data_IF_291046977889
#
_entry.id   IF_291046977889
#
_cell.length_a   1.000
_cell.length_b   1.000
_cell.length_c   1.000
_cell.angle_alpha   90.00
_cell.angle_beta   90.00
_cell.angle_gamma   90.00
#
_symmetry.space_group_name_H-M   'P 1'
#
loop_
_entity.id
_entity.type
_entity.pdbx_description
1 polymer ?
#
# COMPACT_ATOMS: atom_id res chain seq x y z
N UNK A 1 31.78 12.16 28.58
CA UNK A 1 30.99 11.17 27.58
C UNK A 1 29.96 11.56 26.69
N UNK A 2 30.08 10.82 25.45
CA UNK A 2 29.50 11.43 24.47
C UNK A 2 27.86 11.68 24.93
N UNK A 3 26.77 12.00 24.67
CA UNK A 3 25.43 12.12 24.95
C UNK A 3 24.60 11.34 23.95
N UNK A 4 24.38 10.04 24.68
CA UNK A 4 23.84 8.65 23.94
C UNK A 4 22.32 9.35 23.47
N UNK A 5 21.91 9.03 22.43
CA UNK A 5 20.48 9.05 21.72
C UNK A 5 19.67 8.38 21.84
N UNK A 6 18.22 8.23 22.32
CA UNK A 6 17.67 7.10 22.25
C UNK A 6 16.68 7.11 21.27
N UNK A 7 16.29 6.18 20.39
CA UNK A 7 15.45 6.61 19.10
C UNK A 7 14.09 6.58 19.65
N UNK A 8 13.52 7.82 19.60
CA UNK A 8 11.99 8.35 19.98
C UNK A 8 11.35 8.44 18.69
N UNK A 9 10.18 7.42 18.64
CA UNK A 9 8.88 7.50 17.30
C UNK A 9 8.13 8.39 18.41
N UNK A 10 7.66 9.37 17.52
CA UNK A 10 6.39 10.39 17.73
C UNK A 10 5.11 9.99 17.09
N UNK A 11 3.51 9.13 17.25
CA UNK A 11 2.82 8.85 16.68
C UNK A 11 1.71 9.67 16.56
N UNK A 12 1.53 10.10 15.43
CA UNK A 12 0.42 11.36 15.11
C UNK A 12 -0.54 10.32 14.46
N UNK A 13 -1.40 10.20 15.18
CA UNK A 13 -2.57 9.46 14.70
C UNK A 13 -3.99 10.48 14.93
N UNK A 14 -4.45 10.40 13.95
CA UNK A 14 -5.84 11.05 13.49
C UNK A 14 -6.96 10.72 13.78
N UNK A 15 -6.84 9.34 14.71
CA UNK A 15 -8.00 8.86 15.43
C UNK A 15 -7.67 9.39 16.92
N UNK A 16 -9.63 8.83 17.66
CA UNK A 16 -9.69 8.94 18.80
C UNK A 16 -8.47 7.94 19.90
N UNK A 17 -7.99 6.70 19.24
CA UNK A 17 -7.40 5.76 19.96
C UNK A 17 -6.41 5.77 18.36
N UNK A 18 -4.83 5.74 19.13
CA UNK A 18 -3.91 4.98 18.34
C UNK A 18 -4.07 4.04 17.87
N UNK A 19 -3.69 3.66 16.76
CA UNK A 19 -3.74 1.83 16.18
C UNK A 19 -2.55 1.33 17.23
N UNK A 20 -3.47 0.37 17.86
CA UNK A 20 -2.05 -0.65 18.94
C UNK A 20 -1.07 -1.44 17.20
N UNK A 21 -1.43 -1.98 16.09
CA UNK A 21 -0.74 -2.33 15.31
C UNK A 21 0.40 -1.69 14.87
N UNK A 22 0.43 -0.66 14.54
CA UNK A 22 1.60 0.04 14.24
C UNK A 22 2.60 0.25 15.41
N UNK A 23 1.96 0.65 16.47
CA UNK A 23 2.96 0.73 17.82
C UNK A 23 3.52 -0.50 17.97
N UNK A 24 2.85 -1.85 18.00
CA UNK A 24 3.12 -3.12 18.07
C UNK A 24 4.52 -3.74 17.43
N UNK A 25 3.71 -3.53 15.67
CA UNK A 25 5.20 -3.92 14.90
C UNK A 25 6.47 -2.43 15.23
N UNK A 26 6.04 -1.09 15.69
CA UNK A 26 7.37 -0.68 15.96
C UNK A 26 8.27 -1.14 17.35
N UNK A 27 7.54 -1.69 18.09
CA UNK A 27 8.03 -2.68 19.35
C UNK A 27 8.95 -4.24 19.06
N UNK A 28 8.25 -4.46 18.19
CA UNK A 28 8.94 -5.78 17.78
C UNK A 28 10.25 -5.62 16.96
N UNK A 29 9.75 -4.40 15.80
CA UNK A 29 11.32 -4.21 15.02
C UNK A 29 12.13 -3.22 15.71
N UNK A 30 11.57 -2.44 16.92
CA UNK A 30 13.07 -1.65 17.73
C UNK A 30 12.53 -1.65 19.00
N UNK A 31 13.16 -2.75 19.58
CA UNK A 31 12.52 -2.79 21.15
C UNK A 31 13.22 -1.72 21.99
N UNK A 32 14.04 -1.61 21.68
CA UNK A 32 14.86 -0.08 22.69
C UNK A 32 14.03 1.43 22.28
N UNK A 33 13.77 1.37 21.02
CA UNK A 33 12.76 2.62 20.93
C UNK A 33 11.98 3.28 21.89
N UNK A 34 11.93 4.22 21.98
CA UNK A 34 10.81 4.73 23.00
C UNK A 34 9.48 5.46 22.32
N UNK A 35 8.16 4.85 22.52
CA UNK A 35 7.33 4.90 21.96
C UNK A 35 6.58 6.46 22.43
N UNK A 36 6.32 7.34 21.81
CA UNK A 36 5.39 8.36 22.18
C UNK A 36 4.03 8.58 21.32
N UNK A 37 2.99 9.15 21.60
CA UNK A 37 1.50 8.89 21.17
C UNK A 37 0.72 9.91 21.22
N UNK A 38 0.45 10.77 20.08
CA UNK A 38 -0.60 12.02 20.31
C UNK A 38 -1.74 11.39 19.50
N UNK A 39 -2.90 11.26 19.67
CA UNK A 39 -4.27 11.19 19.20
C UNK A 39 -5.33 12.30 19.36
N UNK A 40 -6.26 12.14 18.36
CA UNK A 40 -7.16 12.83 17.68
C UNK A 40 -6.04 14.47 17.09
N UNK A 41 -5.09 14.16 16.34
CA UNK A 41 -4.36 14.76 16.09
C UNK A 41 -4.97 15.72 14.58
N UNK A 42 -4.62 17.27 14.48
CA UNK A 42 -5.20 17.80 13.60
C UNK A 42 -3.78 18.66 13.01
N UNK A 43 -4.13 19.20 11.47
CA UNK A 43 -3.20 20.19 11.35
C UNK A 43 -2.12 20.97 11.64
N UNK A 44 -3.00 21.68 12.50
CA UNK A 44 -2.29 22.35 13.46
C UNK A 44 -1.62 21.90 14.79
N UNK A 45 -2.09 20.98 15.35
CA UNK A 45 -1.38 20.14 16.36
C UNK A 45 -0.40 19.55 15.79
N UNK A 46 -0.42 19.12 14.58
CA UNK A 46 1.01 18.48 14.13
C UNK A 46 2.15 19.60 13.60
N UNK A 47 1.75 20.42 13.27
CA UNK A 47 2.66 21.77 13.79
C UNK A 47 3.83 21.39 14.73
N UNK A 48 3.00 22.49 15.91
CA UNK A 48 3.15 22.74 17.01
C UNK A 48 4.10 21.27 17.84
N UNK A 49 3.53 20.45 17.39
CA UNK A 49 4.09 19.25 18.42
C UNK A 49 5.56 18.52 17.19
N UNK A 50 5.94 18.89 16.07
CA UNK A 50 7.18 18.66 15.12
C UNK A 50 7.53 19.73 15.35
N UNK A 51 7.47 21.25 15.55
CA UNK A 51 8.40 22.50 16.21
C UNK A 51 8.99 21.91 17.40
N UNK A 52 8.01 21.60 18.53
CA UNK A 52 8.16 21.28 19.88
C UNK A 52 9.33 20.06 20.05
N UNK A 53 9.09 19.11 18.85
CA UNK A 53 10.01 17.98 18.89
C UNK A 53 11.78 17.93 18.20
N UNK A 54 11.95 18.85 17.47
CA UNK A 54 12.91 19.34 16.61
C UNK A 54 14.02 19.79 17.25
N UNK A 55 13.58 21.09 18.65
CA UNK A 55 14.72 21.41 19.27
C UNK A 55 15.24 20.82 20.60
N UNK A 56 14.81 20.17 21.61
CA UNK A 56 15.21 20.16 22.63
C UNK A 56 16.28 19.17 22.90
N UNK A 57 16.53 18.39 21.26
CA UNK A 57 17.95 17.41 21.44
C UNK A 57 19.21 17.86 20.80
N UNK A 58 19.15 19.16 20.19
CA UNK A 58 19.86 19.66 19.30
C UNK A 58 20.04 19.23 18.08
N UNK A 59 20.72 19.61 16.86
CA UNK A 59 20.79 19.03 15.48
C UNK A 59 20.95 17.28 15.51
N UNK A 60 21.92 16.93 16.23
CA UNK A 60 22.45 15.70 16.66
C UNK A 60 21.32 14.89 16.95
N UNK A 61 20.58 15.42 17.94
CA UNK A 61 19.64 14.54 18.36
C UNK A 61 18.31 14.71 17.78
N UNK A 62 17.77 15.34 16.85
CA UNK A 62 17.06 15.60 16.15
C UNK A 62 16.93 14.21 15.00
N UNK A 63 18.48 13.80 14.96
CA UNK A 63 18.05 12.48 13.86
C UNK A 63 17.80 11.59 14.47
N UNK A 64 17.54 11.49 15.75
CA UNK A 64 16.68 9.93 16.34
C UNK A 64 15.65 10.79 16.96
N UNK A 65 14.67 11.57 16.33
CA UNK A 65 13.73 11.67 16.61
C UNK A 65 12.98 11.39 15.27
N UNK A 66 11.57 10.39 15.55
CA UNK A 66 11.35 10.24 14.39
C UNK A 66 9.21 10.25 14.59
N UNK A 67 8.90 10.50 13.59
CA UNK A 67 7.54 11.31 13.32
C UNK A 67 6.72 9.95 12.88
N UNK A 68 5.62 9.64 13.30
CA UNK A 68 4.88 8.19 12.64
C UNK A 68 3.05 8.81 12.44
N UNK A 69 3.16 9.00 11.03
CA UNK A 69 1.51 9.34 10.96
C UNK A 69 1.05 8.55 10.66
N UNK A 70 -0.56 8.26 11.39
CA UNK A 70 -1.36 7.33 10.53
C UNK A 70 -2.94 7.90 11.06
N UNK A 71 -3.96 6.87 11.22
CA UNK A 71 -5.57 6.95 11.44
C UNK A 71 -6.30 7.10 10.11
N UNK A 72 -7.58 7.11 10.22
CA UNK A 72 -8.16 6.62 9.31
C UNK A 72 -9.03 7.90 8.44
N UNK A 73 -8.54 8.87 8.82
CA UNK A 73 -8.83 10.10 8.02
C UNK A 73 -7.85 10.24 6.68
N UNK A 74 -7.79 9.69 5.56
CA UNK A 74 -6.82 9.19 4.76
C UNK A 74 -6.04 11.20 4.17
N UNK A 75 -7.22 11.88 4.02
CA UNK A 75 -6.92 13.26 3.58
C UNK A 75 -6.33 13.69 4.86
N UNK A 76 -6.93 14.18 5.96
CA UNK A 76 -6.12 14.78 6.88
C UNK A 76 -4.72 14.17 7.69
N UNK A 77 -4.33 12.73 6.81
CA UNK A 77 -2.91 12.22 7.11
C UNK A 77 -2.44 13.16 6.21
N UNK A 78 -2.58 13.13 4.56
CA UNK A 78 -1.73 13.63 3.99
C UNK A 78 -1.82 14.94 3.78
N UNK A 79 -2.38 15.91 4.81
CA UNK A 79 -2.26 17.05 4.84
C UNK A 79 -1.38 17.77 6.41
N UNK A 80 -1.32 16.62 7.00
CA UNK A 80 -0.44 16.58 8.29
C UNK A 80 1.02 16.52 7.27
N UNK A 81 1.15 15.16 6.51
CA UNK A 81 2.23 15.07 6.01
C UNK A 81 2.88 16.37 5.30
N UNK A 82 1.98 16.89 4.57
CA UNK A 82 2.64 17.85 3.79
C UNK A 82 2.57 19.59 4.78
N UNK A 83 2.02 19.90 5.74
CA UNK A 83 2.22 20.42 6.96
C UNK A 83 3.93 20.39 7.07
N UNK A 84 3.97 19.14 8.07
CA UNK A 84 4.89 18.76 8.91
C UNK A 84 6.49 19.23 7.90
N UNK A 85 6.63 18.14 6.67
CA UNK A 85 7.45 18.93 5.11
C UNK A 85 7.59 20.60 5.44
N UNK A 86 7.33 21.31 5.47
CA UNK A 86 7.31 22.32 5.95
C UNK A 86 7.77 23.17 6.84
N UNK A 87 7.32 22.50 7.96
CA UNK A 87 8.13 22.77 9.24
C UNK A 87 9.70 22.49 9.69
N UNK A 88 10.19 21.61 8.77
CA UNK A 88 11.40 20.85 8.97
C UNK A 88 12.17 21.82 8.14
N UNK A 89 13.78 22.04 8.75
CA UNK A 89 14.55 22.87 8.03
C UNK A 89 15.98 22.74 8.44
N UNK A 90 16.93 23.11 7.47
CA UNK A 90 18.58 22.48 7.96
C UNK A 90 18.65 23.04 8.84
N UNK A 91 19.63 22.64 10.19
CA UNK A 91 19.98 21.07 10.45
C UNK A 91 19.25 20.42 11.03
N UNK A 92 17.67 20.66 11.28
CA UNK A 92 16.80 20.61 11.77
C UNK A 92 15.49 19.62 11.38
N UNK A 93 16.12 18.25 10.89
CA UNK A 93 15.38 17.63 9.97
C UNK A 93 15.30 16.15 10.51
N UNK A 94 13.79 15.36 10.46
CA UNK A 94 12.85 14.31 11.07
C UNK A 94 12.72 13.25 9.90
N UNK A 95 13.01 11.96 10.29
CA UNK A 95 12.27 10.62 9.48
C UNK A 95 10.72 10.81 9.69
N UNK A 96 10.07 10.80 8.63
CA UNK A 96 8.72 11.07 8.94
C UNK A 96 8.18 9.09 8.32
N UNK A 97 7.65 8.64 8.79
CA UNK A 97 6.63 7.33 8.21
C UNK A 97 5.17 7.98 8.29
N UNK A 98 4.40 7.30 7.12
CA UNK A 98 3.12 7.72 6.93
C UNK A 98 2.46 6.09 6.27
N UNK A 99 1.72 5.78 7.64
CA UNK A 99 0.57 4.64 6.85
C UNK A 99 -0.80 4.57 7.41
N UNK A 100 -1.49 5.38 6.42
CA UNK A 100 -3.07 5.52 7.06
C UNK A 100 -3.93 4.32 7.30
N UNK A 101 -3.36 3.71 8.56
CA UNK A 101 -4.49 2.25 8.81
C UNK A 101 -3.70 1.14 7.75
N UNK A 102 -2.19 1.24 7.07
CA UNK A 102 -2.13 0.23 6.42
C UNK A 102 -2.03 0.36 5.10
N UNK A 103 -3.04 1.96 4.68
CA UNK A 103 -3.21 1.99 3.45
C UNK A 103 -1.79 2.01 2.49
N UNK A 104 -0.80 2.65 2.35
CA UNK A 104 0.15 2.41 1.64
C UNK A 104 0.73 1.16 1.31
N UNK A 105 0.96 0.56 2.56
CA UNK A 105 2.08 -0.89 2.93
C UNK A 105 1.03 -1.68 2.19
N UNK A 106 -0.22 -1.74 2.11
CA UNK A 106 -1.55 -2.94 1.75
C UNK A 106 -1.30 -2.54 0.31
N UNK A 107 -1.20 -1.34 -0.03
CA UNK A 107 -1.50 -1.55 -1.61
C UNK A 107 -0.29 -1.60 -1.67
N UNK A 108 0.93 -0.88 -1.61
CA UNK A 108 2.25 -1.78 -2.27
C UNK A 108 2.20 -3.18 -2.06
N UNK A 109 2.10 -3.65 -0.92
CA UNK A 109 2.13 -5.22 -1.11
C UNK A 109 1.63 -5.83 -2.45
N UNK A 110 0.14 -5.49 -2.25
CA UNK A 110 -0.83 -5.69 -3.29
C UNK A 110 -0.01 -5.82 -4.86
N UNK A 111 0.28 -4.42 -5.22
CA UNK A 111 0.68 -4.30 -6.80
C UNK A 111 2.19 -5.07 -6.73
N UNK A 112 2.73 -5.23 -5.52
CA UNK A 112 4.22 -5.93 -5.95
C UNK A 112 3.21 -7.22 -5.77
N UNK A 113 2.93 -7.86 -5.31
CA UNK A 113 2.11 -9.35 -5.45
C UNK A 113 1.30 -9.73 -6.86
N UNK A 114 0.78 -8.73 -7.08
CA UNK A 114 0.36 -8.42 -8.97
C UNK A 114 1.44 -8.76 -9.72
N UNK A 115 2.18 -7.97 -9.79
CA UNK A 115 3.83 -7.46 -10.50
C UNK A 115 4.66 -9.22 -10.52
N UNK A 116 4.55 -9.89 -8.92
CA UNK A 116 5.29 -11.40 -9.52
C UNK A 116 5.04 -12.23 -9.95
N UNK A 117 3.14 -12.36 -10.05
CA UNK A 117 2.47 -13.29 -10.52
C UNK A 117 2.48 -13.37 -11.47
N UNK A 118 2.10 -11.91 -12.26
CA UNK A 118 2.26 -11.44 -13.71
C UNK A 118 3.36 -11.87 -14.26
N UNK A 119 4.62 -11.67 -13.91
CA UNK A 119 6.02 -12.46 -13.91
C UNK A 119 6.31 -13.67 -14.38
N UNK A 120 5.85 -13.96 -13.10
CA UNK A 120 5.99 -15.88 -12.98
C UNK A 120 5.14 -16.55 -13.16
N UNK A 121 3.82 -16.33 -14.07
CA UNK A 121 2.99 -17.13 -15.11
C UNK A 121 3.34 -16.05 -16.27
N UNK A 122 4.45 -15.51 -16.64
CA UNK A 122 4.72 -15.42 -18.61
C UNK A 122 3.89 -14.01 -19.09
N UNK A 123 3.15 -13.53 -18.26
CA UNK A 123 1.93 -12.59 -18.50
C UNK A 123 2.65 -11.10 -18.66
N UNK A 124 3.93 -11.02 -18.12
CA UNK A 124 4.83 -9.71 -18.60
C UNK A 124 5.24 -8.65 -16.96
N UNK A 125 5.79 -7.37 -17.22
CA UNK A 125 5.16 -6.41 -16.85
C UNK A 125 3.75 -6.13 -16.49
N UNK A 126 3.91 -4.69 -15.81
CA UNK A 126 2.34 -4.43 -15.58
C UNK A 126 2.32 -3.35 -16.80
N UNK A 127 3.47 -2.76 -17.17
CA UNK A 127 3.27 -1.99 -18.77
C UNK A 127 2.28 -2.33 -19.95
N UNK A 128 1.40 -1.25 -19.91
CA UNK A 128 -0.11 -1.09 -20.89
C UNK A 128 -0.98 -1.91 -20.99
N UNK A 129 -0.71 -3.05 -19.32
CA UNK A 129 -1.92 -3.61 -18.83
C UNK A 129 -3.16 -2.55 -18.20
N UNK A 130 -4.65 -3.29 -18.80
CA UNK A 130 -5.77 -2.88 -17.66
C UNK A 130 -5.64 -3.29 -16.44
N UNK A 131 -5.76 -2.64 -15.75
CA UNK A 131 -6.25 -2.90 -14.14
C UNK A 131 -7.16 -2.48 -14.08
N UNK A 132 -8.37 -2.89 -12.95
CA UNK A 132 -9.43 -2.38 -12.58
C UNK A 132 -9.19 -2.28 -11.05
N UNK A 133 -9.80 -1.53 -10.13
CA UNK A 133 -9.46 -1.22 -8.72
C UNK A 133 -11.34 -1.35 -8.38
N UNK A 134 -11.31 -2.15 -8.18
CA UNK A 134 -13.03 -2.27 -7.35
C UNK A 134 -12.89 -1.26 -6.34
N UNK A 135 -14.66 -0.89 -5.79
CA UNK A 135 -14.56 0.16 -4.53
C UNK A 135 -12.78 0.67 -4.58
N UNK A 136 -12.36 1.03 -5.54
CA UNK A 136 -11.06 2.35 -5.66
C UNK A 136 -10.71 3.36 -4.97
N UNK A 137 -11.83 4.06 -4.23
CA UNK A 137 -11.49 5.28 -4.08
C UNK A 137 -11.56 5.27 -2.16
N UNK A 138 -11.49 4.16 -1.46
CA UNK A 138 -10.76 3.98 -0.37
C UNK A 138 -9.45 4.15 -0.29
N UNK A 139 -8.51 3.95 1.01
CA UNK A 139 -7.25 4.49 1.30
C UNK A 139 -6.53 3.79 0.03
N UNK A 140 -6.46 2.34 0.71
CA UNK A 140 -5.63 1.23 -0.28
C UNK A 140 -5.98 1.41 -1.57
N UNK A 141 -7.30 1.55 -2.41
CA UNK A 141 -8.41 1.71 -3.68
C UNK A 141 -6.96 2.65 -4.56
N UNK A 142 -6.92 3.74 -4.22
CA UNK A 142 -6.51 5.30 -4.58
C UNK A 142 -5.11 5.03 -4.89
N UNK A 143 -4.03 4.55 -3.46
CA UNK A 143 -2.87 4.42 -3.46
C UNK A 143 -2.38 2.92 -4.88
N UNK A 144 -3.09 1.93 -4.42
CA UNK A 144 -2.89 0.98 -5.36
C UNK A 144 -3.48 1.82 -6.97
N UNK A 145 -4.40 2.13 -7.12
CA UNK A 145 -4.63 3.31 -8.19
C UNK A 145 -3.21 4.15 -8.91
N UNK A 146 -2.55 4.34 -8.04
CA UNK A 146 -1.33 5.62 -8.49
C UNK A 146 -0.27 4.46 -8.75
N UNK A 147 -0.24 3.42 -7.66
CA UNK A 147 1.22 2.82 -8.22
C UNK A 147 1.15 1.83 -8.89
N UNK A 148 -0.66 1.13 -9.49
CA UNK A 148 -0.48 0.35 -10.66
C UNK A 148 0.09 1.20 -11.62
N UNK A 149 -0.64 2.78 -11.94
CA UNK A 149 -0.22 4.07 -13.16
C UNK A 149 1.08 4.17 -13.24
N UNK A 150 2.05 3.96 -12.06
CA UNK A 150 3.16 4.76 -11.95
C UNK A 150 3.63 3.16 -12.57
N UNK A 151 3.28 2.22 -12.83
CA UNK A 151 3.96 0.69 -13.48
C UNK A 151 3.51 0.67 -15.26
N UNK A 152 3.04 2.16 -15.19
CA UNK A 152 2.65 2.28 -16.57
C UNK A 152 1.22 2.06 -17.13
N UNK A 153 0.58 1.26 -16.06
CA UNK A 153 -0.87 0.44 -16.49
C UNK A 153 -1.78 1.55 -16.43
N UNK A 154 -3.04 1.16 -17.40
CA UNK A 154 -4.35 1.74 -17.28
C UNK A 154 -4.82 1.59 -16.49
N UNK A 155 -5.27 2.25 -15.94
CA UNK A 155 -6.39 1.87 -14.11
C UNK A 155 -7.71 2.46 -14.70
N UNK A 156 -8.58 1.53 -14.04
CA UNK A 156 -10.10 1.63 -13.74
C UNK A 156 -10.38 1.94 -12.94
N UNK A 157 -10.89 3.04 -11.95
CA UNK A 157 -11.67 3.19 -10.81
C UNK A 157 -12.51 2.97 -10.36
N UNK A 158 -13.37 1.98 -9.71
CA UNK A 158 -14.96 1.88 -9.47
C UNK A 158 -15.21 3.07 -8.10
N UNK A 159 -15.98 3.22 -8.44
CA UNK A 159 -17.19 3.66 -6.88
C UNK A 159 -18.61 3.41 -7.15
N UNK A 160 -19.50 3.51 -6.20
CA UNK A 160 -20.74 3.63 -5.96
C UNK A 160 -21.65 4.70 -6.45
N UNK A 161 -20.09 5.75 -6.42
CA UNK A 161 -20.54 7.37 -6.57
C UNK A 161 -19.68 7.64 -7.88
N UNK A 162 -20.09 8.25 -8.84
CA UNK A 162 -19.04 8.41 -10.38
C UNK A 162 -18.37 9.47 -9.89
N UNK A 163 -18.37 10.66 -9.29
CA UNK A 163 -17.90 11.76 -8.54
C UNK A 163 -16.39 11.13 -7.93
N UNK A 164 -16.38 10.29 -7.09
CA UNK A 164 -15.69 9.92 -6.04
C UNK A 164 -14.74 9.14 -6.99
N UNK A 165 -15.03 8.36 -8.11
CA UNK A 165 -14.39 7.47 -8.79
C UNK A 165 -13.62 8.43 -9.77
N UNK A 166 -14.30 9.66 -10.28
CA UNK A 166 -13.53 10.77 -11.57
C UNK A 166 -12.34 11.56 -10.36
N UNK A 167 -12.59 11.77 -9.39
CA UNK A 167 -11.81 12.71 -8.59
C UNK A 167 -10.84 12.13 -8.38
N UNK A 168 -10.53 10.34 -8.08
CA UNK A 168 -9.22 9.31 -7.90
C UNK A 168 -8.70 9.57 -9.25
N UNK A 169 -9.07 9.33 -10.05
CA UNK A 169 -8.83 9.38 -11.89
C UNK A 169 -8.19 10.54 -11.98
N UNK A 170 -8.67 11.79 -11.89
CA UNK A 170 -8.06 13.15 -12.20
C UNK A 170 -6.78 13.53 -11.53
N UNK A 171 -6.75 12.97 -10.03
CA UNK A 171 -6.02 13.47 -9.22
C UNK A 171 -4.77 12.34 -9.76
N UNK A 172 -4.74 11.40 -10.06
CA UNK A 172 -3.76 10.45 -10.94
C UNK A 172 -3.44 10.97 -12.15
N UNK A 173 -4.01 11.32 -13.14
CA UNK A 173 -3.64 11.94 -14.38
C UNK A 173 -3.16 13.32 -14.47
N UNK A 174 -3.38 14.39 -13.18
CA UNK A 174 -2.39 15.43 -12.70
C UNK A 174 -0.99 15.12 -12.55
N UNK A 175 -0.79 13.70 -11.67
CA UNK A 175 0.47 13.99 -11.02
C UNK A 175 1.52 12.83 -12.47
N UNK A 176 0.80 12.21 -13.09
CA UNK A 176 1.33 11.70 -14.00
C UNK A 176 1.49 12.08 -15.36
N UNK A 177 0.82 13.74 -16.06
CA UNK A 177 0.85 14.37 -17.08
C UNK A 177 0.08 13.44 -17.79
N UNK A 178 -0.30 12.58 -18.26
CA UNK A 178 -0.93 11.68 -18.76
C UNK A 178 -2.25 10.76 -18.52
N UNK A 179 -3.41 10.92 -19.41
CA UNK A 179 -4.59 9.63 -19.07
C UNK A 179 -4.07 8.14 -18.81
N UNK A 180 -3.63 8.35 -17.57
CA UNK A 180 -3.09 6.84 -16.81
C UNK A 180 -4.49 6.08 -16.45
N UNK A 181 -5.77 7.52 -15.90
CA UNK A 181 -6.69 6.31 -15.07
C UNK A 181 -8.10 6.83 -15.43
N UNK A 182 -9.38 5.98 -15.58
CA UNK A 182 -10.53 6.90 -16.02
C UNK A 182 -11.39 6.17 -14.42
N UNK A 183 -12.15 7.10 -14.27
CA UNK A 183 -13.38 7.33 -13.12
C UNK A 183 -14.51 5.86 -13.81
N UNK A 184 -15.16 5.08 -13.26
CA UNK A 184 -16.30 4.41 -13.71
C UNK A 184 -17.34 4.64 -12.61
N UNK A 185 -18.75 4.35 -12.71
CA UNK A 185 -19.62 3.95 -11.52
C UNK A 185 -20.12 2.44 -11.80
N UNK A 186 -19.67 1.87 -10.36
CA UNK A 186 -20.14 0.51 -10.18
C UNK A 186 -20.84 0.48 -9.07
N UNK A 187 -22.28 0.39 -9.21
CA UNK A 187 -23.21 0.22 -7.86
C UNK A 187 -24.13 -1.81 -7.79
N UNK A 188 -24.00 -2.19 -9.59
CA UNK A 188 -24.32 -3.47 -9.13
C UNK A 188 -23.60 -4.49 -9.48
N UNK A 189 -23.78 -6.18 -9.00
CA UNK A 189 -22.77 -6.66 -9.99
C UNK A 189 -22.39 -6.69 -11.46
N UNK A 190 -23.84 -6.57 -12.45
CA UNK A 190 -23.27 -6.05 -14.19
C UNK A 190 -22.53 -4.78 -14.27
N UNK A 191 -22.96 -3.64 -13.45
CA UNK A 191 -22.01 -2.73 -13.42
C UNK A 191 -20.82 -2.93 -13.05
N UNK A 192 -20.09 -3.69 -11.80
CA UNK A 192 -18.75 -4.17 -11.66
C UNK A 192 -18.29 -5.04 -13.13
N UNK A 193 -19.06 -6.13 -13.54
CA UNK A 193 -18.60 -7.04 -15.02
C UNK A 193 -18.45 -6.13 -15.58
N UNK A 194 -19.12 -4.82 -16.19
CA UNK A 194 -18.96 -3.56 -17.31
C UNK A 194 -17.70 -2.94 -17.06
N UNK A 195 -16.83 -2.69 -15.68
CA UNK A 195 -15.96 -2.32 -15.67
C UNK A 195 -14.59 -3.20 -15.63
N UNK A 196 -15.26 -4.61 -15.58
CA UNK A 196 -13.75 -5.27 -15.99
C UNK A 196 -13.48 -5.91 -16.88
N UNK A 197 -14.76 -5.79 -18.26
CA UNK A 197 -14.56 -6.00 -19.83
C UNK A 197 -13.38 -6.13 -19.89
N UNK A 198 -12.61 -4.83 -20.09
CA UNK A 198 -11.02 -4.66 -20.45
C UNK A 198 -10.36 -5.29 -19.81
N UNK A 199 -10.58 -5.77 -18.57
CA UNK A 199 -9.42 -5.73 -17.28
C UNK A 199 -8.67 -7.02 -17.30
N UNK A 200 -7.10 -6.86 -17.37
CA UNK A 200 -6.33 -8.32 -17.38
C UNK A 200 -6.05 -8.50 -16.03
N UNK A 201 -6.28 -7.26 -14.96
CA UNK A 201 -6.23 -7.39 -13.63
C UNK A 201 -7.25 -6.74 -12.32
N UNK A 202 -7.63 -7.45 -12.09
CA UNK A 202 -8.88 -6.85 -11.07
C UNK A 202 -8.27 -7.07 -9.42
N UNK A 203 -8.14 -6.03 -8.86
CA UNK A 203 -8.12 -5.89 -7.33
C UNK A 203 -8.99 -5.29 -6.94
N UNK A 204 -10.35 -5.93 -5.75
CA UNK A 204 -10.90 -5.74 -4.85
C UNK A 204 -10.47 -4.83 -3.63
N UNK A 205 -10.99 -3.72 -3.55
CA UNK A 205 -10.54 -2.81 -2.74
C UNK A 205 -11.55 -2.31 -1.38
N UNK A 206 -12.30 -2.99 -1.51
CA UNK A 206 -13.18 -3.27 -0.55
C UNK A 206 -13.23 -3.12 1.10
N UNK A 207 -14.54 -2.28 1.47
CA UNK A 207 -14.48 -2.59 2.75
C UNK A 207 -14.66 -3.75 3.49
N UNK A 208 -14.68 -3.68 4.93
CA UNK A 208 -14.68 -5.55 5.41
C UNK A 208 -16.16 -6.22 4.89
N UNK A 209 -15.58 -7.06 4.71
CA UNK A 209 -17.25 -8.11 4.77
C UNK A 209 -17.66 -7.71 3.79
N UNK A 210 -17.35 -6.96 2.46
CA UNK A 210 -18.23 -6.66 1.29
C UNK A 210 -17.15 -7.65 0.10
N UNK A 211 -18.63 -8.17 -0.43
CA UNK A 211 -18.18 -9.25 -1.87
C UNK A 211 -18.90 -7.89 -2.78
N UNK A 212 -17.50 -7.74 -3.60
CA UNK A 212 -18.00 -7.08 -5.07
C UNK A 212 -17.61 -7.60 -6.30
N UNK A 213 -17.15 -8.82 -6.11
CA UNK A 213 -16.78 -9.88 -6.94
C UNK A 213 -17.94 -10.71 -7.28
N UNK A 214 -18.87 -11.13 -7.18
CA UNK A 214 -19.07 -12.16 -7.38
C UNK A 214 -18.45 -13.54 -8.70
N UNK A 215 -18.18 -14.50 -8.72
CA UNK A 215 -17.49 -15.28 -9.60
C UNK A 215 -18.04 -15.71 -11.03
N UNK A 216 -19.21 -15.51 -10.86
CA UNK A 216 -20.28 -15.55 -12.11
C UNK A 216 -20.26 -14.42 -12.68
N UNK A 217 -19.78 -13.40 -12.38
CA UNK A 217 -19.84 -12.34 -12.92
C UNK A 217 -18.15 -11.97 -13.51
N UNK A 218 -17.32 -12.96 -12.91
CA UNK A 218 -15.86 -12.57 -12.85
C UNK A 218 -15.86 -13.79 -14.46
N UNK A 219 -16.48 -15.02 -14.42
CA UNK A 219 -16.37 -15.51 -15.38
C UNK A 219 -17.12 -15.18 -16.57
N UNK A 220 -18.83 -14.61 -16.49
CA UNK A 220 -19.14 -14.08 -17.79
C UNK A 220 -18.15 -12.91 -18.53
N UNK A 221 -17.95 -11.45 -17.25
CA UNK A 221 -17.84 -10.53 -17.97
C UNK A 221 -15.85 -10.25 -17.94
N UNK A 222 -15.11 -11.09 -17.24
CA UNK A 222 -13.88 -10.51 -17.11
C UNK A 222 -12.67 -11.81 -18.02
N UNK A 223 -13.27 -11.87 -19.33
CA UNK A 223 -13.04 -12.74 -20.23
C UNK A 223 -10.96 -12.97 -20.85
N UNK A 224 -10.88 -11.01 -20.57
CA UNK A 224 -9.18 -10.95 -20.71
C UNK A 224 -8.30 -11.11 -18.93
N UNK A 225 -9.81 -11.01 -18.15
CA UNK A 225 -8.52 -11.09 -16.49
C UNK A 225 -7.54 -12.32 -16.60
N UNK A 226 -6.42 -12.02 -16.06
CA UNK A 226 -5.65 -13.54 -15.63
C UNK A 226 -4.98 -13.09 -14.09
N UNK A 227 -5.40 -12.18 -13.57
CA UNK A 227 -4.90 -11.59 -12.20
C UNK A 227 -6.52 -11.35 -11.47
N UNK A 228 -6.39 -11.44 -10.23
CA UNK A 228 -7.45 -11.23 -9.22
C UNK A 228 -7.26 -11.40 -8.05
N UNK A 229 -7.32 -9.97 -7.47
CA UNK A 229 -6.29 -9.99 -6.22
C UNK A 229 -7.42 -9.40 -4.73
N UNK A 230 -7.78 -9.93 -4.03
CA UNK A 230 -8.49 -8.84 -2.87
C UNK A 230 -7.87 -8.62 -1.26
N UNK A 231 -8.10 -7.52 -1.07
CA UNK A 231 -7.37 -6.95 0.08
C UNK A 231 -8.33 -7.34 1.34
N UNK A 232 -9.78 -7.89 1.73
CA UNK A 232 -10.18 -8.09 2.34
C UNK A 232 -10.41 -9.83 2.79
N UNK A 233 -10.00 -9.91 4.21
CA UNK A 233 -9.79 -10.85 4.94
C UNK A 233 -10.87 -10.98 5.27
N UNK A 234 -12.04 -10.37 5.38
CA UNK A 234 -12.97 -10.72 6.71
C UNK A 234 -14.55 -10.97 5.83
N UNK A 235 -15.26 -12.26 6.30
CA UNK A 235 -16.42 -13.00 5.10
C UNK A 235 -17.42 -11.83 4.97
N UNK A 236 -18.26 -11.60 4.25
CA UNK A 236 -17.96 -12.49 2.75
C UNK A 236 -16.72 -11.85 2.20
N UNK A 237 -15.87 -12.18 1.91
CA UNK A 237 -14.71 -11.83 0.69
C UNK A 237 -15.29 -10.93 -0.41
N UNK A 238 -14.36 -10.20 -0.58
CA UNK A 238 -14.38 -8.98 -2.04
C UNK A 238 -14.74 -10.07 -2.83
N UNK A 239 -13.61 -11.08 -3.43
CA UNK A 239 -14.40 -11.69 -4.45
C UNK A 239 -14.43 -12.93 -3.72
N UNK A 240 -15.91 -13.66 -4.85
CA UNK A 240 -16.26 -14.36 -4.57
C UNK A 240 -15.24 -16.20 -4.80
N UNK A 241 -14.88 -16.96 -4.02
CA UNK A 241 -14.11 -18.00 -4.30
C UNK A 241 -12.39 -18.01 -4.10
N UNK A 242 -11.90 -16.58 -3.79
CA UNK A 242 -10.71 -16.22 -3.78
C UNK A 242 -10.21 -16.55 -2.41
N UNK A 243 -9.73 -17.37 -1.88
CA UNK A 243 -9.11 -17.43 -0.37
C UNK A 243 -8.09 -16.54 -0.06
N UNK A 244 -8.23 -16.13 1.36
CA UNK A 244 -7.11 -15.36 1.61
C UNK A 244 -5.61 -15.71 1.57
N UNK A 245 -5.32 -16.84 1.72
CA UNK A 245 -3.75 -17.45 2.08
C UNK A 245 -3.41 -17.55 0.62
N UNK A 246 -4.67 -17.44 -0.83
CA UNK A 246 -3.68 -17.76 -2.18
C UNK A 246 -3.18 -16.99 -1.99
N UNK A 247 -1.59 -17.27 -3.42
CA UNK A 247 -0.96 -16.55 -3.98
C UNK A 247 -0.68 -17.32 -5.20
N UNK A 248 -0.69 -17.11 -6.46
CA UNK A 248 -0.90 -17.32 -7.33
C UNK A 248 -1.28 -18.58 -7.75
N UNK A 249 -2.33 -18.67 -6.88
CA UNK A 249 -3.68 -20.17 -7.40
C UNK A 249 -4.86 -19.70 -8.18
N UNK A 250 -4.59 -20.64 -9.03
CA UNK A 250 -5.81 -20.16 -9.74
C UNK A 250 -7.27 -21.14 -8.92
N UNK A 251 -8.12 -19.07 -9.66
CA UNK A 251 -9.79 -18.96 -9.39
C UNK A 251 -10.76 -19.82 -10.12
N UNK A 252 -10.26 -19.43 -11.77
CA UNK A 252 -10.42 -20.59 -12.38
C UNK A 252 -9.41 -20.90 -13.94
N UNK A 253 -9.76 -21.61 -14.35
CA UNK A 253 -8.45 -21.53 -15.57
C UNK A 253 -8.09 -20.44 -16.14
N UNK A 254 -6.80 -20.34 -16.15
CA UNK A 254 -6.12 -19.10 -16.63
C UNK A 254 -6.30 -17.74 -15.99
N UNK A 255 -6.87 -18.08 -14.52
CA UNK A 255 -7.13 -16.69 -13.99
C UNK A 255 -6.29 -16.96 -12.08
N UNK A 256 -5.49 -16.15 -12.26
CA UNK A 256 -4.47 -16.76 -11.20
C UNK A 256 -5.07 -15.15 -9.40
N UNK A 257 -5.63 -16.16 -8.34
CA UNK A 257 -5.88 -15.25 -7.50
C UNK A 257 -4.85 -14.76 -6.50
N UNK A 258 -4.98 -13.77 -5.57
CA UNK A 258 -3.93 -13.18 -4.71
C UNK A 258 -4.86 -13.08 -3.90
N UNK A 259 -4.94 -13.57 -2.46
CA UNK A 259 -5.41 -13.24 -1.31
C UNK A 259 -5.29 -12.42 -0.45
N UNK A 260 -5.87 -12.10 1.02
CA UNK A 260 -5.80 -10.84 1.41
C UNK A 260 -4.48 -11.28 2.66
N UNK A 261 -4.22 -12.64 3.15
CA UNK A 261 -3.30 -12.96 4.09
C UNK A 261 -2.30 -12.69 3.42
N UNK A 262 -2.24 -13.54 1.82
CA UNK A 262 -0.84 -13.10 1.27
C UNK A 262 -0.06 -11.70 0.96
N UNK A 263 -1.36 -10.82 0.55
CA UNK A 263 -0.82 -9.79 0.45
C UNK A 263 -0.05 -9.02 1.78
N UNK A 264 -1.36 -9.06 3.05
CA UNK A 264 -0.76 -8.91 4.48
C UNK A 264 0.21 -9.09 4.97
N UNK A 265 1.15 -10.73 4.35
CA UNK A 265 2.36 -10.99 5.12
C UNK A 265 3.50 -10.09 4.48
N UNK A 266 3.28 -9.88 3.00
CA UNK A 266 4.37 -8.92 2.64
C UNK A 266 3.93 -7.44 2.80
N UNK A 267 2.79 -7.01 2.87
CA UNK A 267 2.62 -5.79 3.96
C UNK A 267 3.40 -5.63 5.63
N UNK A 268 3.27 -6.35 6.16
CA UNK A 268 3.93 -6.63 7.38
C UNK A 268 5.74 -6.47 7.22
N UNK A 269 5.76 -7.13 6.17
CA UNK A 269 7.52 -7.08 6.02
C UNK A 269 7.92 -5.77 5.46
N UNK A 270 7.21 -5.02 4.84
CA UNK A 270 7.30 -3.78 4.06
C UNK A 270 6.97 -2.75 5.56
N UNK A 271 6.04 -2.72 6.00
CA UNK A 271 5.93 -1.73 6.87
C UNK A 271 7.27 -1.82 8.03
N UNK A 272 7.32 -2.71 8.62
CA UNK A 272 8.65 -2.96 9.19
C UNK A 272 9.84 -2.49 8.72
N UNK A 273 10.19 -3.24 7.49
CA UNK A 273 11.41 -2.62 7.01
C UNK A 273 11.71 -1.01 6.78
N UNK A 274 10.27 -0.43 6.74
CA UNK A 274 10.13 0.91 6.51
C UNK A 274 10.29 2.02 7.75
N UNK A 275 10.14 1.18 8.84
CA UNK A 275 10.36 1.35 10.52
C UNK A 275 11.46 1.38 10.31
N UNK A 276 12.65 0.23 10.48
CA UNK A 276 13.95 -0.17 9.98
C UNK A 276 14.55 1.42 9.43
N UNK A 277 14.23 1.83 8.36
CA UNK A 277 14.77 2.75 7.46
C UNK A 277 15.02 3.45 8.26
N UNK A 278 12.99 4.34 8.60
CA UNK A 278 13.44 5.12 8.67
C UNK A 278 14.27 6.01 10.38
N UNK A 279 14.18 4.37 11.25
CA UNK A 279 14.99 4.33 12.07
C UNK A 279 16.74 5.02 12.20
N UNK A 280 16.99 4.56 11.08
CA UNK A 280 18.27 4.54 10.79
C UNK A 280 19.09 6.03 9.67
N UNK A 281 17.83 6.43 9.51
CA UNK A 281 17.90 7.45 8.54
C UNK A 281 18.05 8.76 9.31
N UNK A 282 18.84 9.79 9.80
CA UNK A 282 18.33 10.91 10.27
C UNK A 282 17.25 11.79 9.77
N UNK A 283 17.25 12.00 8.26
CA UNK A 283 16.05 12.59 7.58
C UNK A 283 15.28 12.05 6.69
N UNK A 284 14.06 12.14 6.62
CA UNK A 284 13.27 11.54 5.07
C UNK A 284 12.15 10.89 5.40
N UNK A 285 11.50 11.14 4.12
CA UNK A 285 9.64 10.81 4.11
C UNK A 285 9.75 9.11 3.78
N UNK A 286 8.91 8.22 4.60
CA UNK A 286 8.43 6.94 4.10
C UNK A 286 7.44 6.91 3.71
N UNK A 287 6.93 7.02 2.47
CA UNK A 287 5.32 7.05 2.30
C UNK A 287 4.88 6.02 1.29
N UNK A 288 3.62 6.13 0.40
CA UNK A 288 3.35 5.06 -0.73
C UNK A 288 4.65 4.23 -1.84
N UNK A 289 5.39 5.76 -2.46
CA UNK A 289 6.81 5.38 -2.45
C UNK A 289 7.70 4.39 -2.62
N UNK A 290 7.96 4.90 -0.96
CA UNK A 290 9.14 4.36 -0.76
C UNK A 290 8.51 2.80 -0.08
N UNK A 291 7.77 2.21 0.55
CA UNK A 291 7.02 1.41 0.84
C UNK A 291 6.68 0.37 -0.31
N UNK A 292 6.07 0.95 -1.48
CA UNK A 292 6.30 0.11 -3.08
C UNK A 292 7.43 -0.08 -3.27
N UNK A 293 8.17 0.75 -3.16
CA UNK A 293 10.32 0.51 -3.75
C UNK A 293 10.36 -1.01 -3.07
N UNK A 294 10.21 -0.79 -1.62
CA UNK A 294 10.45 -1.85 -0.97
C UNK A 294 9.74 -3.90 -1.30
N UNK A 295 8.25 -2.94 -1.49
CA UNK A 295 7.94 -4.05 -1.59
C UNK A 295 8.71 -4.94 -2.95
N UNK A 296 8.76 -4.05 -3.65
CA UNK A 296 8.97 -4.29 -5.62
C UNK A 296 10.15 -5.39 -5.39
N UNK A 297 11.51 -4.28 -4.73
CA UNK A 297 12.86 -5.28 -4.53
C UNK A 297 11.87 -6.34 -3.77
N UNK A 298 11.79 -6.64 -2.68
CA UNK A 298 11.28 -8.00 -2.52
C UNK A 298 11.22 -8.95 -2.90
N UNK A 299 10.00 -8.80 -3.81
CA UNK A 299 9.12 -9.95 -4.93
C UNK A 299 10.53 -10.34 -5.64
N UNK A 300 11.35 -9.17 -6.80
CA UNK A 300 11.98 -9.48 -7.54
C UNK A 300 13.02 -10.22 -7.11
N UNK A 301 13.75 -9.93 -5.75
CA UNK A 301 15.37 -10.40 -5.30
C UNK A 301 14.52 -11.87 -4.77
N UNK A 302 13.20 -12.45 -4.45
CA UNK A 302 12.79 -13.41 -4.27
C UNK A 302 12.63 -14.53 -5.56
N UNK A 303 12.25 -14.08 -6.51
CA UNK A 303 12.21 -14.56 -8.24
C UNK A 303 13.22 -14.82 -8.41
N UNK A 304 14.41 -13.73 -8.15
CA UNK A 304 15.93 -13.85 -8.26
C UNK A 304 16.38 -15.46 -7.93
N UNK A 305 16.54 -15.73 -6.39
CA UNK A 305 16.73 -16.53 -5.73
C UNK A 305 16.45 -17.95 -6.41
N UNK A 306 14.85 -17.73 -6.48
CA UNK A 306 13.97 -19.08 -7.17
C UNK A 306 14.48 -19.69 -8.75
N UNK A 307 15.11 -18.51 -9.22
CA UNK A 307 15.42 -19.04 -10.57
C UNK A 307 17.20 -19.43 -10.82
N UNK A 308 17.76 -19.27 -9.42
CA UNK A 308 18.99 -19.24 -9.52
C UNK A 308 19.34 -20.78 -8.66
N UNK A 309 17.90 -21.49 -7.98
CA UNK A 309 17.51 -22.66 -7.37
C UNK A 309 17.60 -23.66 -8.27
N UNK A 310 16.57 -23.11 -9.49
CA UNK A 310 15.79 -24.15 -10.28
C UNK A 310 17.00 -24.34 -11.13
N UNK A 311 18.01 -23.45 -11.35
CA UNK A 311 19.23 -23.87 -12.33
C UNK A 311 20.12 -24.83 -11.67
N UNK A 312 20.25 -24.46 -10.40
CA UNK A 312 21.16 -25.38 -9.66
C UNK A 312 20.88 -26.97 -9.42
N UNK A 313 19.52 -27.49 -9.98
CA UNK A 313 19.42 -28.95 -9.64
C UNK A 313 19.94 -29.50 -10.65
N UNK A 314 20.61 -30.68 -10.51
CA UNK A 314 21.20 -31.72 -11.43
C UNK A 314 20.05 -32.05 -12.58
N UNK A 315 19.89 -32.10 -13.26
CA UNK A 315 19.62 -33.08 -14.73
C UNK A 315 20.13 -34.23 -14.60
N UNK A 316 19.30 -35.13 -13.80
CA UNK A 316 19.50 -36.45 -13.92
C UNK A 316 18.81 -37.23 -14.92
N UNK A 317 19.93 -36.96 -16.02
CA UNK A 317 19.26 -37.83 -17.44
C UNK A 317 19.44 -39.21 -16.74
N UNK A 318 18.13 -39.95 -16.94
CA UNK A 318 18.49 -41.20 -17.25
C UNK A 318 19.52 -42.38 -18.39
#
# INVERSE_FOLDING_TARGET
MPKQFKTVFIFLDTDKHASPFDILTTVDVLPDAVILKYENVTVEDAEKLVYDAMFPRGPEGAKHTKIFINGRNFELTNDILEKIKKCMFPPFELSVVIDPRGAYTTASAAVAKTLEISMTKGLGTLEGKTVTVLAGTGPVGQTAARLYASEGAKVIVTSRDIKRSMAVAEKINEEFKEEKAKGVEAKTPEEVGAAIKEAEIVLAAGAAGVQLLPLNILKEYGKNCRIVADINAIPPLGVEGLKPTWDGKEVLPNVFGIGALAIGTLKNAVEAKMIRMAAEEPKGIFDYKVAYQIAKESVLKKMETEKSKASSEPHWLP
#
